data_IF_047915203375
#
_entry.id   IF_047915203375
#
_cell.length_a   1.000
_cell.length_b   1.000
_cell.length_c   1.000
_cell.angle_alpha   90.00
_cell.angle_beta   90.00
_cell.angle_gamma   90.00
#
_symmetry.space_group_name_H-M   'P 1'
#
loop_
_entity.id
_entity.type
_entity.pdbx_description
1 polymer ?
#
# COMPACT_ATOMS: atom_id res chain seq x y z
N UNK A 1 4.58 -22.58 3.81
CA UNK A 1 5.61 -21.32 4.55
C UNK A 1 4.29 -20.39 3.58
N UNK A 2 2.92 -20.30 4.86
CA UNK A 2 1.90 -20.33 4.42
C UNK A 2 1.14 -19.54 5.04
N UNK A 3 0.96 -18.29 6.35
CA UNK A 3 -0.05 -18.31 6.71
C UNK A 3 -0.24 -16.89 6.82
N UNK A 4 0.74 -16.19 6.82
CA UNK A 4 0.55 -14.42 7.51
C UNK A 4 -0.07 -13.61 5.93
N UNK A 5 0.52 -13.73 4.94
CA UNK A 5 -0.56 -13.40 3.62
C UNK A 5 -1.92 -13.41 3.71
N UNK A 6 -2.65 -14.88 4.02
CA UNK A 6 -3.85 -14.78 3.40
C UNK A 6 -4.53 -14.06 5.07
N UNK A 7 -4.02 -14.17 5.86
CA UNK A 7 -4.58 -13.76 7.53
C UNK A 7 -4.11 -11.90 6.95
N UNK A 8 -3.46 -11.32 6.67
CA UNK A 8 -2.95 -9.95 6.41
C UNK A 8 -3.56 -9.41 5.50
N UNK A 9 -4.12 -9.96 4.16
CA UNK A 9 -5.08 -9.60 2.88
C UNK A 9 -6.46 -9.47 3.62
N UNK A 10 -6.92 -10.55 3.92
CA UNK A 10 -8.46 -10.70 4.28
C UNK A 10 -8.57 -9.47 5.61
N UNK A 11 -7.72 -9.10 6.27
CA UNK A 11 -8.10 -8.16 7.67
C UNK A 11 -8.03 -6.74 6.92
N UNK A 12 -6.92 -6.32 6.13
CA UNK A 12 -6.35 -4.76 6.11
C UNK A 12 -7.34 -4.76 4.56
N UNK A 13 -7.90 -5.56 3.88
CA UNK A 13 -8.64 -4.72 3.05
C UNK A 13 -10.16 -3.78 3.42
N UNK A 14 -10.35 -4.76 4.45
CA UNK A 14 -11.90 -3.93 4.98
C UNK A 14 -11.42 -2.78 5.52
N UNK A 15 -10.19 -2.90 5.97
CA UNK A 15 -10.15 -1.71 7.08
C UNK A 15 -10.02 -0.35 5.69
N UNK A 16 -9.11 -0.73 4.96
CA UNK A 16 -8.82 0.55 3.89
C UNK A 16 -10.33 1.52 3.48
N UNK A 17 -10.93 0.24 3.28
CA UNK A 17 -12.48 0.44 2.58
C UNK A 17 -13.14 0.94 3.28
N UNK A 18 -13.40 0.27 4.85
CA UNK A 18 -13.89 1.65 5.47
C UNK A 18 -12.72 2.90 5.76
N UNK A 19 -11.79 3.21 5.85
CA UNK A 19 -11.16 4.49 6.12
C UNK A 19 -11.65 5.39 5.05
N UNK A 20 -11.62 5.00 3.43
CA UNK A 20 -12.19 5.49 2.33
C UNK A 20 -13.16 6.12 2.17
N UNK A 21 -14.54 5.07 2.40
CA UNK A 21 -15.63 5.66 2.67
C UNK A 21 -16.16 6.90 3.76
N UNK A 22 -15.18 6.50 4.75
CA UNK A 22 -15.08 7.89 5.94
C UNK A 22 -14.05 9.01 5.34
N UNK A 23 -14.39 9.22 4.05
CA UNK A 23 -13.41 10.40 3.75
C UNK A 23 -12.09 10.59 4.22
N UNK A 24 -11.22 9.03 4.66
CA UNK A 24 -9.96 9.67 5.26
C UNK A 24 -8.63 8.89 4.01
N UNK A 25 -7.93 9.04 4.04
CA UNK A 25 -6.61 8.66 3.43
C UNK A 25 -5.43 8.68 4.60
N UNK A 26 -5.26 7.79 4.80
CA UNK A 26 -3.88 6.87 5.86
C UNK A 26 -2.84 7.67 5.80
N UNK A 27 -2.08 7.19 4.60
CA UNK A 27 -1.10 7.82 3.87
C UNK A 27 0.25 7.08 4.47
N UNK A 28 0.65 5.98 5.39
CA UNK A 28 1.44 5.49 6.40
C UNK A 28 1.52 4.27 6.14
N UNK A 29 0.25 3.71 5.18
CA UNK A 29 0.73 1.50 5.18
C UNK A 29 1.51 0.94 5.25
N UNK A 30 2.48 0.55 6.20
CA UNK A 30 3.15 0.01 6.47
C UNK A 30 3.42 -1.39 7.29
N UNK A 31 4.51 -2.20 7.43
CA UNK A 31 4.23 -3.41 8.45
C UNK A 31 3.89 -2.71 9.89
N UNK A 32 4.79 -2.34 10.26
CA UNK A 32 5.34 -1.28 11.52
C UNK A 32 4.49 -0.82 12.09
N UNK A 33 3.51 -0.20 11.41
CA UNK A 33 1.34 0.19 12.11
C UNK A 33 0.61 -0.64 11.77
N UNK A 34 0.93 -1.97 11.60
CA UNK A 34 0.19 -3.21 11.69
C UNK A 34 0.50 -3.99 12.95
N UNK A 35 -0.23 -3.54 14.08
CA UNK A 35 -0.03 -4.22 15.75
C UNK A 35 -1.10 -5.33 15.49
N UNK A 36 -1.16 -6.34 16.75
CA UNK A 36 -2.10 -7.09 17.02
C UNK A 36 -2.09 -6.99 18.70
N UNK A 37 -3.31 -6.93 18.85
CA UNK A 37 -3.84 -6.60 20.66
C UNK A 37 -3.87 -8.26 20.73
N UNK A 38 -4.02 -7.88 22.53
CA UNK A 38 -4.01 -9.14 23.18
C UNK A 38 -4.55 -10.64 22.44
N UNK A 39 -5.88 -9.98 21.74
CA UNK A 39 -6.45 -11.04 21.25
C UNK A 39 -6.38 -11.50 19.99
N UNK A 40 -5.49 -10.79 19.35
CA UNK A 40 -4.60 -11.14 18.12
C UNK A 40 -5.34 -10.48 16.87
N UNK A 41 -6.26 -9.45 17.39
CA UNK A 41 -6.84 -8.42 16.14
C UNK A 41 -6.11 -7.66 15.91
N UNK A 42 -5.91 -7.28 14.14
CA UNK A 42 -5.47 -6.58 13.56
C UNK A 42 -5.82 -4.72 14.32
N UNK A 43 -4.88 -3.95 14.91
CA UNK A 43 -4.91 -2.68 14.83
C UNK A 43 -4.24 -2.27 14.07
N UNK A 44 -4.91 -0.35 13.51
CA UNK A 44 -3.86 0.28 12.88
C UNK A 44 -3.66 1.22 13.70
N UNK A 45 -2.49 1.48 14.12
CA UNK A 45 -2.04 2.90 14.76
C UNK A 45 -1.04 3.60 13.98
N UNK A 46 -0.37 4.84 14.61
CA UNK A 46 -0.15 6.17 13.81
C UNK A 46 -0.86 6.44 12.81
N UNK A 47 -1.74 7.79 13.07
CA UNK A 47 -2.59 8.11 11.64
C UNK A 47 -1.69 9.93 11.96
N UNK A 48 -0.62 10.21 12.22
CA UNK A 48 0.22 11.02 11.87
C UNK A 48 0.46 11.48 10.87
N UNK A 49 -0.26 11.18 9.67
CA UNK A 49 0.12 11.55 8.12
C UNK A 49 -1.26 11.42 7.30
N UNK A 50 -2.27 10.73 8.51
CA UNK A 50 -3.73 10.67 7.74
C UNK A 50 -4.41 12.18 7.68
N UNK A 51 -5.07 11.99 6.42
CA UNK A 51 -6.05 13.14 6.07
C UNK A 51 -7.33 12.95 5.70
N UNK A 52 -8.19 13.43 6.44
CA UNK A 52 -9.70 13.87 5.52
C UNK A 52 -9.47 14.27 4.08
N UNK A 53 -10.58 13.94 3.69
CA UNK A 53 -10.28 14.21 1.80
C UNK A 53 -11.67 13.75 1.47
N UNK A 54 -12.27 14.67 1.27
CA UNK A 54 -13.65 14.43 0.63
C UNK A 54 -13.69 14.06 -0.51
N UNK A 55 -14.73 13.36 -1.62
CA UNK A 55 -14.90 12.64 -3.05
C UNK A 55 -14.44 13.40 -3.74
N UNK A 56 -13.73 13.12 -4.42
CA UNK A 56 -12.59 13.98 -6.25
C UNK A 56 -11.59 15.10 -4.68
N UNK A 57 -11.87 15.54 -3.87
CA UNK A 57 -10.55 15.57 -3.28
C UNK A 57 -9.36 15.71 -3.06
N UNK A 58 -8.00 16.13 -3.60
CA UNK A 58 -6.94 15.57 -3.46
C UNK A 58 -5.96 16.40 -2.85
N UNK A 59 -4.83 15.97 -2.57
CA UNK A 59 -3.71 16.22 -1.93
C UNK A 59 -2.19 16.59 -2.91
N UNK A 60 -1.62 17.38 -1.87
CA UNK A 60 0.07 17.04 -2.93
C UNK A 60 1.01 17.21 -1.50
N UNK A 61 0.87 17.24 -0.48
CA UNK A 61 1.67 16.72 0.47
C UNK A 61 2.55 15.57 -0.12
N UNK A 62 3.86 15.56 0.46
CA UNK A 62 4.44 14.52 0.21
C UNK A 62 4.74 14.20 1.85
N UNK A 63 4.90 12.71 2.19
CA UNK A 63 4.10 12.23 3.39
C UNK A 63 4.70 10.60 3.26
N UNK A 64 4.64 9.72 4.48
CA UNK A 64 4.52 8.83 4.61
C UNK A 64 6.11 7.83 4.40
N UNK A 65 6.48 6.46 4.40
CA UNK A 65 7.35 5.93 4.53
C UNK A 65 7.88 5.57 3.14
N UNK A 66 8.78 5.59 2.97
CA UNK A 66 9.26 5.83 1.33
C UNK A 66 9.28 4.79 0.46
N UNK A 67 9.87 3.29 0.60
CA UNK A 67 9.86 2.23 0.13
C UNK A 67 8.02 1.91 -0.06
N UNK A 68 7.14 2.15 0.48
CA UNK A 68 6.01 2.37 0.62
C UNK A 68 5.31 3.02 0.02
N UNK A 69 6.13 4.18 -0.75
CA UNK A 69 5.17 6.14 -1.49
C UNK A 69 5.04 5.48 -2.77
N UNK A 70 3.97 5.56 -3.31
CA UNK A 70 3.31 5.98 -4.56
C UNK A 70 3.76 6.66 -5.86
N UNK A 71 3.86 6.31 -6.69
CA UNK A 71 4.64 7.06 -7.63
C UNK A 71 3.85 8.31 -7.82
N UNK A 72 2.84 8.92 -7.98
CA UNK A 72 2.47 10.39 -7.58
C UNK A 72 2.42 10.99 -6.33
N UNK A 73 2.99 10.65 -5.51
CA UNK A 73 3.24 11.25 -4.13
C UNK A 73 4.71 11.74 -4.14
N UNK A 74 6.03 10.66 -4.55
CA UNK A 74 6.72 10.73 -5.04
C UNK A 74 7.54 12.24 -5.95
N UNK A 75 6.18 12.15 -6.88
CA UNK A 75 6.81 13.05 -8.10
C UNK A 75 6.18 14.10 -7.60
N UNK A 76 5.21 14.70 -6.47
CA UNK A 76 4.49 15.71 -5.71
C UNK A 76 3.63 16.22 -6.68
N UNK A 77 2.69 15.29 -7.30
CA UNK A 77 1.40 15.12 -8.06
C UNK A 77 0.54 15.09 -6.75
N UNK A 78 -0.83 15.74 -7.05
CA UNK A 78 -2.03 15.51 -6.64
C UNK A 78 -2.66 14.13 -6.81
N UNK A 79 -2.63 13.57 -5.60
CA UNK A 79 -3.39 12.88 -5.48
C UNK A 79 -4.59 12.12 -4.34
N UNK A 80 -5.50 11.41 -4.41
CA UNK A 80 -6.20 10.89 -3.47
C UNK A 80 -6.05 10.09 -2.57
N UNK A 81 -7.42 9.55 -2.09
CA UNK A 81 -7.33 8.08 -1.06
C UNK A 81 -6.78 6.68 -1.92
N UNK A 82 -6.32 7.03 -3.46
CA UNK A 82 -5.76 5.83 -3.61
C UNK A 82 -4.48 5.51 -3.42
N UNK A 83 -4.08 6.39 -3.00
CA UNK A 83 -1.94 6.22 -2.28
C UNK A 83 -2.03 5.19 -1.52
N UNK A 84 -3.34 4.69 -0.63
CA UNK A 84 -3.31 3.89 0.51
C UNK A 84 -3.13 2.50 -0.53
N UNK A 85 -3.71 2.17 -1.80
CA UNK A 85 -4.25 0.90 -2.61
C UNK A 85 -2.27 0.58 -2.65
N UNK A 86 -2.01 1.71 -3.15
CA UNK A 86 -0.45 1.56 -3.53
C UNK A 86 0.30 1.13 -2.32
N UNK A 87 0.07 1.60 -1.40
CA UNK A 87 1.49 1.16 -0.23
C UNK A 87 0.70 -0.80 0.39
N UNK A 88 -0.40 -0.52 -0.01
CA UNK A 88 -0.99 -1.99 0.40
C UNK A 88 -0.18 -3.12 -0.82
N UNK A 89 -0.71 -2.57 -1.88
CA UNK A 89 0.20 -3.95 -3.09
C UNK A 89 2.16 -4.10 -2.72
N UNK A 90 2.26 -2.75 -2.48
CA UNK A 90 3.56 -3.15 -1.67
C UNK A 90 3.92 -3.91 -0.70
N UNK A 91 2.98 -3.59 0.34
CA UNK A 91 2.95 -4.68 1.85
C UNK A 91 2.33 -6.23 1.28
N UNK A 92 1.98 -6.49 0.59
CA UNK A 92 1.35 -7.73 0.41
C UNK A 92 2.62 -8.24 -0.34
N UNK A 93 2.98 -7.43 -1.17
CA UNK A 93 4.50 -8.04 -2.14
C UNK A 93 5.37 -8.50 -0.88
N UNK A 94 5.87 -7.82 0.04
CA UNK A 94 6.72 -8.22 0.76
C UNK A 94 6.02 -8.97 1.39
N UNK A 95 5.30 -9.14 2.11
CA UNK A 95 4.85 -10.39 3.00
C UNK A 95 5.05 -11.74 2.54
N UNK A 96 4.75 -11.54 0.97
CA UNK A 96 5.26 -13.16 0.16
C UNK A 96 6.09 -13.37 -0.42
N UNK A 97 7.31 -12.37 -0.96
CA UNK A 97 8.46 -12.83 -1.10
C UNK A 97 9.89 -12.21 -0.28
N UNK A 98 9.39 -11.23 1.17
CA UNK A 98 10.69 -10.71 2.01
C UNK A 98 11.27 -9.71 1.50
N UNK A 99 10.55 -9.53 0.23
CA UNK A 99 11.25 -8.47 -0.69
C UNK A 99 10.96 -7.12 -0.80
N UNK A 100 11.33 -6.15 -1.40
CA UNK A 100 10.50 -4.98 -1.68
C UNK A 100 10.34 -5.36 -2.65
N UNK A 101 9.14 -4.65 -3.68
CA UNK A 101 8.79 -5.13 -5.32
C UNK A 101 9.85 -3.62 -6.24
N UNK A 102 10.26 -2.93 -5.48
CA UNK A 102 11.20 -1.80 -5.80
C UNK A 102 12.46 -1.68 -5.16
N UNK A 103 13.65 -0.86 -5.90
CA UNK A 103 15.32 -1.01 -5.26
C UNK A 103 15.03 -0.04 -4.62
N UNK A 104 13.93 0.50 -3.40
CA UNK A 104 13.94 2.05 -2.76
C UNK A 104 13.98 1.27 -0.99
N UNK A 105 14.84 0.18 -0.60
CA UNK A 105 15.13 -0.10 0.74
C UNK A 105 15.75 1.03 1.26
N UNK A 106 16.96 1.51 0.50
CA UNK A 106 18.01 2.21 1.50
C UNK A 106 18.33 3.69 0.60
N UNK A 107 16.84 4.08 0.20
CA UNK A 107 16.61 5.86 -0.29
C UNK A 107 16.23 6.32 0.85
N UNK A 108 17.12 7.82 0.56
CA UNK A 108 16.69 8.88 1.84
C UNK A 108 15.80 9.94 1.66
N UNK A 109 15.59 9.94 0.32
CA UNK A 109 14.70 10.85 -0.10
C UNK A 109 13.43 10.73 -1.28
N UNK A 110 12.34 10.90 -1.55
CA UNK A 110 11.69 10.40 -2.24
C UNK A 110 12.29 10.63 -3.35
N UNK A 111 12.68 11.82 -4.08
CA UNK A 111 13.22 12.31 -5.41
C UNK A 111 14.02 10.61 -5.79
N UNK A 112 14.78 10.17 -4.59
CA UNK A 112 15.49 8.85 -5.28
C UNK A 112 14.73 7.52 -6.03
N UNK A 113 12.91 7.70 -5.43
CA UNK A 113 12.44 6.44 -5.12
C UNK A 113 12.92 6.10 -7.24
N UNK A 114 12.96 5.28 -7.46
CA UNK A 114 12.40 4.17 -8.86
C UNK A 114 11.12 3.39 -8.63
N UNK A 115 10.55 3.14 -10.12
CA UNK A 115 9.21 2.58 -10.29
C UNK A 115 9.56 1.01 -11.74
N UNK A 116 11.18 1.31 -12.25
CA UNK A 116 10.99 0.34 -13.49
C UNK A 116 11.40 -0.33 -13.82
N UNK A 117 11.56 -1.13 -12.52
CA UNK A 117 11.81 -2.63 -12.34
C UNK A 117 10.77 -3.31 -10.94
N UNK A 118 10.04 -3.84 -11.39
CA UNK A 118 9.01 -4.83 -10.68
C UNK A 118 9.66 -5.63 -10.39
N UNK A 119 10.06 -6.67 -9.40
CA UNK A 119 10.22 -8.11 -9.05
C UNK A 119 8.73 -8.96 -8.87
N UNK A 120 8.83 -9.33 -10.04
CA UNK A 120 7.69 -10.60 -10.00
C UNK A 120 7.99 -11.07 -8.63
N UNK A 121 6.76 -11.56 -7.83
CA UNK A 121 6.93 -12.78 -6.66
C UNK A 121 7.12 -13.87 -6.89
N UNK A 122 8.17 -14.46 -6.55
CA UNK A 122 8.73 -15.67 -6.65
C UNK A 122 8.02 -16.52 -5.61
N UNK A 123 6.23 -16.90 -5.83
CA UNK A 123 6.29 -18.06 -5.15
C UNK A 123 5.61 -18.83 -5.57
N UNK A 124 4.72 -20.09 -5.51
CA UNK A 124 4.54 -21.19 -6.13
C UNK A 124 3.43 -20.89 -7.51
N UNK A 125 3.86 -21.72 -8.65
CA UNK A 125 3.12 -21.05 -9.57
C UNK A 125 1.32 -20.76 -9.55
N UNK A 126 0.71 -21.60 -8.86
CA UNK A 126 -0.64 -21.32 -8.72
C UNK A 126 -1.04 -20.24 -7.41
N UNK A 127 -0.59 -19.70 -6.46
CA UNK A 127 -0.34 -18.31 -5.59
C UNK A 127 0.12 -17.21 -6.76
N UNK A 128 1.65 -17.82 -7.05
CA UNK A 128 1.71 -16.43 -8.01
C UNK A 128 1.07 -15.92 -9.08
N UNK A 129 0.04 -16.88 -9.84
CA UNK A 129 -0.72 -16.05 -10.72
C UNK A 129 -1.93 -15.70 -9.97
N UNK A 130 -2.69 -16.27 -8.93
CA UNK A 130 -3.55 -15.25 -8.64
C UNK A 130 -2.79 -13.55 -7.80
N UNK A 131 -1.77 -13.98 -6.98
CA UNK A 131 -1.03 -12.50 -6.61
C UNK A 131 -0.71 -11.75 -7.49
N UNK A 132 -0.52 -12.12 -8.94
CA UNK A 132 -0.25 -10.82 -9.67
C UNK A 132 -0.97 -10.60 -10.08
N UNK A 133 -2.85 -11.50 -10.23
CA UNK A 133 -3.71 -11.04 -10.75
C UNK A 133 -4.81 -9.87 -9.61
N UNK A 134 -4.25 -10.13 -8.67
CA UNK A 134 -4.39 -9.30 -7.08
C UNK A 134 -3.87 -7.88 -7.18
N UNK A 135 -2.54 -8.09 -6.74
CA UNK A 135 -1.88 -7.42 -7.05
C UNK A 135 -1.97 -6.31 -8.30
N UNK A 136 -1.77 -6.55 -9.34
CA UNK A 136 -2.09 -6.39 -10.71
C UNK A 136 -3.89 -5.57 -10.56
N UNK A 137 -4.97 -6.38 -10.46
CA UNK A 137 -6.19 -5.54 -10.10
C UNK A 137 -5.79 -4.72 -8.75
N UNK A 138 -5.37 -4.69 -7.47
CA UNK A 138 -4.72 -3.88 -6.56
C UNK A 138 -4.37 -2.03 -7.44
N UNK A 139 -3.31 -2.55 -8.27
CA UNK A 139 -3.16 -1.34 -8.75
C UNK A 139 -3.88 -1.37 -10.18
N UNK A 140 -4.60 -1.96 -10.60
CA UNK A 140 -5.88 -1.64 -11.73
C UNK A 140 -6.90 -0.44 -10.91
N UNK A 141 -7.37 -1.08 -9.63
CA UNK A 141 -8.84 -0.33 -8.79
C UNK A 141 -7.49 1.21 -8.63
N UNK A 142 -6.28 1.21 -8.29
CA UNK A 142 -5.43 2.19 -8.05
C UNK A 142 -5.43 2.99 -9.56
N UNK A 143 -5.31 2.52 -10.51
CA UNK A 143 -5.68 3.16 -11.64
C UNK A 143 -6.84 3.65 -12.40
N UNK A 144 -7.71 3.12 -11.52
CA UNK A 144 -9.31 3.64 -12.11
C UNK A 144 -9.90 4.51 -11.46
N UNK A 145 -9.22 4.37 -10.04
CA UNK A 145 -9.49 5.99 -9.31
C UNK A 145 -8.19 6.97 -9.39
N UNK A 146 -6.97 6.76 -9.67
CA UNK A 146 -6.68 7.43 -10.72
C UNK A 146 -6.92 8.10 -12.08
N UNK A 147 -8.42 8.79 -11.83
CA UNK A 147 -8.85 9.43 -13.05
C UNK A 147 -7.63 10.70 -12.93
N UNK A 148 -7.12 10.02 -14.59
CA UNK A 148 -6.61 11.61 -15.29
C UNK A 148 -7.70 12.17 -15.94
#
# INVERSE_FOLDING_TARGET
MTNYFSVIFYLMWPFVDYIHRNNVAYRDLKMENIVLDFDGHIQIVDFGFSKKLADGERTRTVCGTLPYMAPEVANEKFYGKEVDWWSYGVLLHILNTNNYPFPNCDVSSHIELKYDSYSTPCCEPILGDLFNKVILNMFHKYVQHCKI
#
